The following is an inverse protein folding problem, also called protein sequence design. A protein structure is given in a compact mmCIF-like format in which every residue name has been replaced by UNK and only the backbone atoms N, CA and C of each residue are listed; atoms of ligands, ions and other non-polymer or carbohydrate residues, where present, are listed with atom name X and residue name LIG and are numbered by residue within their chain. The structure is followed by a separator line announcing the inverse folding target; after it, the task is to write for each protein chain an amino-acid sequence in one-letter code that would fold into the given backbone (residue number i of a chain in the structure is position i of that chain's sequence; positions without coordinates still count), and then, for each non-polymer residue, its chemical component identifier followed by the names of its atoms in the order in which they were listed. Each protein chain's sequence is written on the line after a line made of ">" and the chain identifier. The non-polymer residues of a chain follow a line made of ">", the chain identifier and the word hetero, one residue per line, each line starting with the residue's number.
data_IF_843165027000
#
_entry.id   IF_843165027000
#
_cell.length_a   1.000
_cell.length_b   1.000
_cell.length_c   1.000
_cell.angle_alpha   90.00
_cell.angle_beta   90.00
_cell.angle_gamma   90.00
#
_symmetry.space_group_name_H-M   'P 1'
#
loop_
_entity.id
_entity.type
_entity.pdbx_description
1 polymer ?
#
# COMPACT_ATOMS: atom_id res chain seq x y z
N UNK A 1 44.09 -27.00 -22.95
CA UNK A 1 42.70 -27.37 -22.38
C UNK A 1 42.16 -25.90 -22.28
N UNK A 2 40.71 -25.49 -23.23
CA UNK A 2 39.75 -24.51 -22.64
C UNK A 2 39.25 -24.82 -21.55
N UNK A 3 39.32 -23.58 -20.62
CA UNK A 3 38.10 -24.32 -19.64
C UNK A 3 36.95 -23.37 -20.09
N UNK A 4 35.86 -24.37 -20.85
CA UNK A 4 34.71 -23.16 -20.61
C UNK A 4 34.21 -23.10 -19.38
N UNK A 5 33.83 -22.12 -19.02
CA UNK A 5 33.19 -21.45 -18.43
C UNK A 5 31.70 -21.67 -18.14
N UNK A 6 31.16 -22.34 -17.16
CA UNK A 6 29.38 -22.81 -17.71
C UNK A 6 28.66 -21.48 -17.54
N UNK A 7 27.81 -21.44 -18.69
CA UNK A 7 27.33 -20.11 -18.72
C UNK A 7 26.01 -20.51 -17.91
N UNK A 8 25.92 -20.03 -16.38
CA UNK A 8 24.58 -19.87 -15.75
C UNK A 8 23.66 -19.07 -16.82
N UNK A 9 22.67 -20.04 -17.32
CA UNK A 9 21.17 -19.42 -17.89
C UNK A 9 21.04 -17.94 -17.12
N UNK A 10 20.56 -17.23 -18.16
CA UNK A 10 19.85 -16.17 -17.16
C UNK A 10 18.58 -16.41 -16.70
N UNK A 11 18.29 -16.38 -15.23
CA UNK A 11 17.32 -16.20 -14.50
C UNK A 11 16.02 -15.58 -15.19
N UNK A 12 15.43 -16.43 -15.74
CA UNK A 12 13.97 -15.31 -16.52
C UNK A 12 13.48 -14.84 -15.50
N UNK A 13 13.14 -14.07 -14.57
CA UNK A 13 12.45 -12.99 -14.22
C UNK A 13 10.77 -13.28 -14.20
N UNK A 14 10.68 -14.00 -13.07
CA UNK A 14 8.94 -15.07 -13.00
C UNK A 14 8.32 -13.52 -13.91
N UNK A 15 7.64 -13.40 -14.74
CA UNK A 15 6.51 -12.64 -15.14
C UNK A 15 5.01 -12.84 -14.13
N UNK A 16 5.17 -11.52 -13.51
CA UNK A 16 3.96 -11.40 -12.16
C UNK A 16 2.79 -11.50 -12.75
N UNK A 17 2.18 -12.37 -11.82
CA UNK A 17 0.69 -13.02 -11.48
C UNK A 17 0.09 -12.18 -11.64
N UNK A 18 -0.96 -12.77 -12.26
CA UNK A 18 -2.59 -11.47 -12.82
C UNK A 18 -2.87 -11.12 -11.44
N UNK A 19 -3.09 -11.78 -10.74
CA UNK A 19 -3.13 -10.73 -9.29
C UNK A 19 -2.75 -9.53 -8.91
N UNK A 20 -1.25 -9.51 -8.89
CA UNK A 20 -0.66 -8.62 -8.99
C UNK A 20 -0.64 -7.35 -9.71
N UNK A 21 -0.71 -7.71 -11.32
CA UNK A 21 -1.29 -6.79 -11.79
C UNK A 21 -2.55 -6.44 -11.75
N UNK A 22 -3.34 -6.59 -11.37
CA UNK A 22 -5.03 -6.68 -10.96
C UNK A 22 -5.16 -5.70 -9.63
N UNK A 23 -4.04 -5.84 -8.84
CA UNK A 23 -3.99 -5.16 -7.78
C UNK A 23 -3.49 -3.63 -7.66
N UNK A 24 -2.40 -3.60 -9.05
CA UNK A 24 -1.68 -2.62 -9.30
C UNK A 24 -2.58 -2.11 -9.68
N UNK A 25 -3.41 -2.34 -10.96
CA UNK A 25 -4.46 -1.68 -12.01
C UNK A 25 -5.49 -0.70 -10.78
N UNK A 26 -5.82 -1.86 -9.62
CA UNK A 26 -7.01 -1.51 -9.05
C UNK A 26 -6.48 -0.18 -7.75
N UNK A 27 -5.01 -0.43 -8.01
CA UNK A 27 -4.47 1.05 -6.60
C UNK A 27 -4.77 2.08 -6.62
N UNK A 28 -5.29 2.76 -7.73
CA UNK A 28 -5.51 4.06 -7.78
C UNK A 28 -7.32 3.87 -7.37
N UNK A 29 -7.82 3.49 -8.11
CA UNK A 29 -9.99 3.51 -7.58
C UNK A 29 -10.21 2.85 -6.53
N UNK A 30 -9.33 2.23 -5.74
CA UNK A 30 -9.38 2.09 -4.54
C UNK A 30 -8.90 2.60 -3.44
N UNK A 31 -7.70 3.67 -4.10
CA UNK A 31 -7.05 4.57 -2.56
C UNK A 31 -8.32 5.68 -2.98
N UNK A 32 -9.16 6.26 -3.80
CA UNK A 32 -10.12 7.43 -3.95
C UNK A 32 -11.28 6.49 -2.74
N UNK A 33 -11.67 5.58 -3.50
CA UNK A 33 -12.61 4.24 -3.09
C UNK A 33 -13.06 4.40 -1.54
N UNK A 34 -11.49 3.74 -1.08
CA UNK A 34 -11.59 3.36 0.45
C UNK A 34 -11.26 5.29 1.23
N UNK A 35 -10.73 5.85 0.69
CA UNK A 35 -10.31 7.42 0.85
C UNK A 35 -12.17 7.90 1.58
N UNK A 36 -12.89 8.20 0.68
CA UNK A 36 -13.95 8.29 0.41
C UNK A 36 -15.05 7.71 1.65
N UNK A 37 -14.42 5.74 1.93
CA UNK A 37 -15.41 5.52 2.61
C UNK A 37 -14.66 5.80 4.25
N UNK A 38 -13.74 5.70 4.64
CA UNK A 38 -13.20 6.72 5.62
C UNK A 38 -13.68 7.26 5.85
N UNK A 39 -14.30 8.39 4.84
CA UNK A 39 -14.74 10.13 5.16
C UNK A 39 -16.44 9.93 5.25
N UNK A 40 -17.06 8.94 4.59
CA UNK A 40 -18.38 9.29 4.33
C UNK A 40 -18.98 7.94 4.83
N UNK A 41 -18.51 6.79 4.27
CA UNK A 41 -19.36 5.83 3.76
C UNK A 41 -19.94 4.94 5.52
N UNK A 42 -19.52 5.32 6.94
CA UNK A 42 -20.43 5.52 7.78
C UNK A 42 -21.75 6.19 7.88
N UNK A 43 -21.91 7.35 6.55
CA UNK A 43 -22.99 7.97 6.46
C UNK A 43 -24.16 7.49 5.73
N UNK A 44 -23.53 6.04 5.36
CA UNK A 44 -24.82 5.06 4.77
C UNK A 44 -25.79 4.63 5.77
N UNK A 45 -24.73 4.40 6.79
CA UNK A 45 -25.70 4.02 8.00
C UNK A 45 -26.10 4.70 8.92
N UNK A 46 -26.43 6.19 8.47
CA UNK A 46 -27.24 6.71 9.78
C UNK A 46 -26.05 7.32 10.42
N UNK A 47 -24.39 7.16 10.94
CA UNK A 47 -23.55 7.70 11.50
C UNK A 47 -22.97 8.83 10.88
N UNK A 48 -23.70 9.92 10.26
CA UNK A 48 -23.29 10.65 9.22
C UNK A 48 -22.73 12.18 10.03
N UNK A 49 -22.32 12.44 11.21
CA UNK A 49 -22.02 13.54 11.83
C UNK A 49 -20.77 14.76 11.64
N UNK A 50 -20.64 15.31 12.56
CA UNK A 50 -19.84 16.49 11.99
C UNK A 50 -18.10 15.76 11.97
N UNK A 51 -17.78 14.77 12.47
CA UNK A 51 -16.53 14.35 11.88
C UNK A 51 -16.35 13.62 9.87
N UNK A 52 -17.34 13.69 9.63
CA UNK A 52 -17.40 13.79 8.28
C UNK A 52 -16.85 14.85 7.70
N UNK A 53 -17.02 16.19 7.86
CA UNK A 53 -16.86 17.07 7.68
C UNK A 53 -15.07 17.42 8.03
N UNK A 54 -14.81 17.01 9.38
CA UNK A 54 -13.51 16.82 9.72
C UNK A 54 -12.36 16.02 9.10
N UNK A 55 -12.90 15.15 8.79
CA UNK A 55 -12.19 13.80 7.84
C UNK A 55 -11.92 14.41 6.48
N UNK A 56 -13.19 14.98 5.52
CA UNK A 56 -12.79 15.63 4.71
C UNK A 56 -11.66 16.63 4.30
N UNK A 57 -11.79 17.19 5.42
CA UNK A 57 -10.30 18.58 4.98
C UNK A 57 -9.16 17.62 5.63
N UNK A 58 -9.17 16.76 6.48
CA UNK A 58 -7.86 16.02 7.24
C UNK A 58 -7.72 14.89 6.67
N UNK A 59 -7.93 13.69 7.14
CA UNK A 59 -8.04 12.31 6.87
C UNK A 59 -8.17 12.15 5.74
N UNK A 60 -9.42 12.48 4.58
CA UNK A 60 -9.09 12.38 3.15
C UNK A 60 -7.54 13.03 2.40
N UNK A 61 -7.58 14.33 2.45
CA UNK A 61 -6.37 14.47 1.38
C UNK A 61 -4.75 13.59 2.07
N UNK A 62 -4.61 13.54 3.31
CA UNK A 62 -3.31 13.38 3.74
C UNK A 62 -3.21 11.43 2.89
N UNK A 63 -4.23 11.02 3.28
CA UNK A 63 -4.78 9.24 2.58
C UNK A 63 -4.41 9.32 1.72
N UNK A 64 -5.09 10.43 0.16
CA UNK A 64 -5.10 10.52 -0.73
C UNK A 64 -3.67 11.00 -1.46
N UNK A 65 -2.71 11.91 -1.19
CA UNK A 65 -1.90 12.11 -0.98
C UNK A 65 -0.73 11.09 -1.03
N UNK A 66 -0.96 10.27 -0.06
CA UNK A 66 0.37 9.40 0.08
C UNK A 66 -0.27 8.15 -0.60
N UNK A 67 -1.12 7.81 -0.96
CA UNK A 67 -1.51 6.64 -1.74
C UNK A 67 -1.55 6.71 -2.90
N UNK A 68 -2.19 8.14 -3.71
CA UNK A 68 -1.93 8.47 -4.73
C UNK A 68 -0.67 8.76 -5.41
N UNK A 69 0.35 9.15 -4.07
CA UNK A 69 2.00 9.32 -4.51
C UNK A 69 2.66 7.63 -4.55
N UNK A 70 2.11 7.08 -3.51
CA UNK A 70 2.48 5.55 -3.82
C UNK A 70 2.32 4.77 -5.47
N UNK A 71 1.06 5.27 -5.82
CA UNK A 71 0.35 4.93 -6.95
C UNK A 71 1.13 5.54 -8.17
N UNK A 72 1.38 6.77 -8.53
CA UNK A 72 2.45 7.24 -8.57
C UNK A 72 4.05 6.35 -9.04
N UNK A 73 4.32 6.19 -7.78
CA UNK A 73 5.49 5.83 -8.20
C UNK A 73 6.00 4.25 -8.92
N UNK A 74 4.60 3.95 -8.93
CA UNK A 74 4.27 2.02 -9.56
C UNK A 74 3.91 2.33 -10.83
N UNK A 75 3.19 3.25 -11.18
CA UNK A 75 2.85 3.68 -12.69
C UNK A 75 4.31 4.05 -13.47
N UNK A 76 4.86 5.06 -12.74
CA UNK A 76 6.33 5.49 -13.21
C UNK A 76 7.46 4.41 -13.36
N UNK A 77 7.03 3.27 -12.48
CA UNK A 77 7.72 2.08 -12.63
C UNK A 77 7.93 1.39 -13.51
N UNK A 78 6.26 1.00 -13.83
CA UNK A 78 5.20 0.16 -14.34
C UNK A 78 5.90 0.79 -16.42
N UNK A 79 6.07 2.08 -16.52
CA UNK A 79 6.39 2.49 -17.58
C UNK A 79 7.66 2.08 -18.08
N UNK A 80 8.50 2.02 -17.48
CA UNK A 80 10.14 1.83 -17.25
C UNK A 80 10.34 0.34 -17.62
N UNK A 81 9.73 -0.42 -17.08
CA UNK A 81 9.59 -2.06 -16.85
C UNK A 81 8.16 -2.29 -17.66
N UNK A 82 8.03 -2.49 -18.31
CA UNK A 82 6.31 -3.16 -18.83
C UNK A 82 6.20 -4.73 -18.78
N UNK A 83 7.05 -5.32 -17.73
CA UNK A 83 7.34 -6.93 -17.51
C UNK A 83 7.29 -6.83 -15.37
N UNK A 84 7.90 -6.22 -15.00
CA UNK A 84 8.34 -6.05 -13.59
C UNK A 84 7.88 -5.37 -12.38
N UNK A 85 7.09 -4.41 -12.56
CA UNK A 85 7.22 -3.32 -11.74
C UNK A 85 6.03 -3.28 -10.30
N UNK A 86 5.72 -4.42 -10.06
CA UNK A 86 5.38 -4.62 -8.73
C UNK A 86 5.30 -6.00 -8.50
N UNK A 87 5.77 -5.87 -7.03
CA UNK A 87 6.26 -6.77 -6.38
C UNK A 87 4.50 -7.95 -5.88
N UNK A 88 5.01 -8.95 -4.79
CA UNK A 88 3.87 -9.22 -4.45
C UNK A 88 4.04 -9.02 -2.92
N UNK A 89 5.30 -8.48 -2.32
CA UNK A 89 4.87 -7.53 -1.12
C UNK A 89 3.83 -6.21 -1.50
N UNK A 90 4.32 -5.37 -2.22
CA UNK A 90 3.32 -4.33 -2.88
C UNK A 90 1.86 -4.83 -2.84
N UNK A 91 1.79 -5.64 -3.66
CA UNK A 91 -0.13 -5.89 -3.80
C UNK A 91 -0.46 -6.70 -2.46
N UNK A 92 0.76 -7.04 -1.32
CA UNK A 92 -0.17 -7.40 -0.11
C UNK A 92 -0.10 -6.26 0.73
N UNK A 93 0.81 -5.19 1.28
CA UNK A 93 0.60 -4.18 1.72
C UNK A 93 -0.74 -3.25 0.56
N UNK A 94 -0.80 -3.02 -0.30
CA UNK A 94 -1.89 -2.07 -1.02
C UNK A 94 -3.57 -3.13 -0.44
N UNK A 95 -3.69 -4.24 -0.58
CA UNK A 95 -4.82 -5.01 -0.29
C UNK A 95 -4.81 -5.07 1.37
N UNK A 96 -3.99 -5.33 2.20
CA UNK A 96 -3.59 -4.66 3.58
C UNK A 96 -4.46 -3.49 4.13
N UNK A 97 -3.62 -2.55 3.39
CA UNK A 97 -4.05 -1.25 3.59
C UNK A 97 -5.81 -0.86 3.37
N UNK A 98 -5.84 -1.48 2.19
CA UNK A 98 -7.77 -1.62 2.05
C UNK A 98 -8.82 -2.50 2.83
N UNK A 99 -8.22 -3.36 3.21
CA UNK A 99 -8.62 -4.45 4.52
C UNK A 99 -8.83 -3.38 5.75
N UNK A 100 -7.75 -2.54 6.00
CA UNK A 100 -7.80 -1.98 7.07
C UNK A 100 -8.65 -0.56 7.04
N UNK A 101 -8.64 -0.31 5.95
CA UNK A 101 -9.26 1.30 5.59
C UNK A 101 -11.17 0.98 5.85
N UNK A 102 -10.98 -0.47 5.22
CA UNK A 102 -12.94 -0.68 5.29
C UNK A 102 -13.05 -0.95 6.73
N UNK A 103 -12.15 -1.66 7.64
CA UNK A 103 -13.06 -2.30 9.00
C UNK A 103 -12.79 -0.95 9.47
N UNK A 104 -11.67 0.40 9.13
CA UNK A 104 -11.69 1.76 10.37
C UNK A 104 -13.14 2.17 9.87
N UNK A 105 -13.09 2.19 8.07
CA UNK A 105 -14.56 3.31 7.75
C UNK A 105 -16.05 2.89 9.16
N UNK A 106 -15.66 1.36 8.77
CA UNK A 106 -17.01 0.86 9.70
C UNK A 106 -16.98 1.00 11.13
N UNK A 107 -15.53 1.07 11.31
CA UNK A 107 -15.63 1.33 12.82
C UNK A 107 -15.59 2.76 13.94
N UNK A 108 -15.43 3.85 12.63
CA UNK A 108 -15.45 4.96 13.61
C UNK A 108 -16.14 5.52 13.72
N UNK A 109 -16.49 5.37 15.29
CA UNK A 109 -17.97 6.50 15.73
C UNK A 109 -17.79 8.29 15.53
N UNK A 110 -18.96 8.69 14.76
CA UNK A 110 -19.88 9.74 14.67
C UNK A 110 -20.74 10.38 15.76
N UNK A 111 -21.10 11.71 16.07
CA UNK A 111 -21.94 12.30 16.44
C UNK A 111 -22.70 12.68 15.73
N UNK A 112 -23.97 12.22 16.08
CA UNK A 112 -25.11 12.50 15.47
C UNK A 112 -26.76 13.14 16.48
N UNK A 113 -26.85 14.45 16.47
CA UNK A 113 -27.96 14.38 17.79
C UNK A 113 -27.32 14.55 19.12
N UNK A 114 -25.87 14.46 19.15
CA UNK A 114 -25.60 14.12 20.55
C UNK A 114 -25.27 12.84 20.99
N UNK A 115 -25.77 11.81 20.43
CA UNK A 115 -25.45 10.46 19.65
C UNK A 115 -23.87 9.84 19.71
N UNK A 116 -23.59 9.01 19.88
CA UNK A 116 -22.86 8.07 19.23
C UNK A 116 -22.79 7.12 18.44
N UNK A 117 -22.54 7.14 17.30
CA UNK A 117 -22.89 6.11 16.44
C UNK A 117 -22.18 5.91 15.41
N UNK A 118 -21.62 4.65 15.55
CA UNK A 118 -20.76 4.11 13.84
C UNK A 118 -21.35 2.83 13.19
N UNK A 119 -21.14 2.73 11.76
CA UNK A 119 -21.79 2.03 11.13
C UNK A 119 -21.33 0.70 11.88
N UNK A 120 -20.60 0.37 12.52
CA UNK A 120 -20.98 -1.15 13.36
C UNK A 120 -21.79 -1.20 14.55
N UNK A 121 -21.99 0.07 15.06
CA UNK A 121 -23.44 -0.18 16.13
C UNK A 121 -24.48 0.35 15.53
N UNK A 122 -24.83 0.70 13.99
CA UNK A 122 -25.91 0.66 13.40
C UNK A 122 -26.22 -0.63 13.19
N UNK A 123 -25.54 -1.45 12.63
CA UNK A 123 -25.60 -2.95 12.20
C UNK A 123 -25.64 -3.96 12.78
N UNK A 124 -24.80 -3.69 14.11
CA UNK A 124 -24.77 -4.93 15.28
C UNK A 124 -24.88 -4.16 16.78
N UNK A 125 -25.47 -3.18 16.82
CA UNK A 125 -26.42 -2.89 18.16
C UNK A 125 -26.02 -2.20 18.53
N UNK A 126 -26.22 -1.19 19.59
CA UNK A 126 -25.70 -0.16 20.64
C UNK A 126 -24.85 -0.31 21.21
N UNK A 127 -24.48 -2.06 21.88
CA UNK A 127 -23.40 -2.61 22.75
C UNK A 127 -22.35 -2.17 22.37
N UNK A 128 -21.86 -2.27 21.07
CA UNK A 128 -20.57 -2.15 20.37
C UNK A 128 -20.01 -0.94 20.01
N UNK A 129 -20.79 0.31 20.71
CA UNK A 129 -20.44 1.76 20.66
C UNK A 129 -19.05 2.02 20.93
N UNK A 130 -18.88 0.93 22.49
CA UNK A 130 -17.43 1.85 23.00
C UNK A 130 -15.99 1.04 22.42
N UNK A 131 -16.60 -0.54 22.12
CA UNK A 131 -15.72 -0.98 21.08
C UNK A 131 -15.09 -0.54 20.13
N UNK A 132 -16.35 -0.37 19.29
CA UNK A 132 -16.19 0.73 18.13
C UNK A 132 -15.45 1.52 18.03
N UNK A 133 -15.16 2.37 19.90
CA UNK A 133 -14.20 3.70 19.86
C UNK A 133 -13.23 2.97 20.13
N UNK A 134 -12.66 2.01 21.15
CA UNK A 134 -11.58 1.41 21.10
C UNK A 134 -10.56 1.20 19.89
N UNK A 135 -11.43 0.15 18.88
CA UNK A 135 -10.92 -0.24 17.89
C UNK A 135 -10.77 1.00 16.75
N UNK A 136 -11.38 1.92 16.35
CA UNK A 136 -11.56 2.87 15.45
C UNK A 136 -10.43 3.29 15.47
N UNK A 137 -9.67 3.82 16.63
CA UNK A 137 -8.27 4.28 16.71
C UNK A 137 -7.33 3.64 16.46
N UNK A 138 -6.96 2.59 17.03
CA UNK A 138 -6.56 1.01 16.24
C UNK A 138 -6.22 0.97 15.05
N UNK A 139 -6.85 0.59 14.13
CA UNK A 139 -7.42 0.38 12.83
C UNK A 139 -7.02 1.45 11.97
N UNK A 140 -7.34 3.38 12.52
CA UNK A 140 -7.75 4.38 12.06
C UNK A 140 -5.16 4.11 11.71
N UNK A 141 -4.64 4.29 13.22
CA UNK A 141 -3.16 4.12 13.24
C UNK A 141 -2.93 2.79 11.79
N UNK A 142 -3.25 1.38 12.07
CA UNK A 142 -3.02 0.60 10.99
C UNK A 142 -2.99 1.19 10.04
N UNK A 143 -4.24 1.51 9.24
CA UNK A 143 -4.38 1.83 8.05
C UNK A 143 -3.57 2.65 7.68
N UNK A 144 -2.79 4.08 8.19
CA UNK A 144 -2.08 4.86 7.98
C UNK A 144 -0.83 4.70 7.86
N UNK A 145 -0.25 3.66 8.86
CA UNK A 145 1.75 2.37 9.20
C UNK A 145 0.69 2.16 7.45
N UNK A 146 -0.23 1.15 7.38
CA UNK A 146 0.09 0.44 6.32
C UNK A 146 -0.20 1.27 4.65
N UNK A 147 -0.14 2.57 4.98
CA UNK A 147 -0.47 3.10 3.36
C UNK A 147 0.96 3.69 3.56
N UNK A 148 1.78 4.07 4.47
CA UNK A 148 3.28 4.77 4.26
C UNK A 148 4.21 3.50 4.05
N UNK A 149 3.76 2.19 4.75
CA UNK A 149 4.92 1.36 4.30
C UNK A 149 4.60 0.77 3.05
N UNK A 150 3.32 0.86 2.23
CA UNK A 150 2.84 0.99 0.99
C UNK A 150 3.61 1.67 0.07
N UNK A 151 3.60 3.09 0.29
CA UNK A 151 4.72 4.47 0.18
C UNK A 151 6.12 4.39 -0.33
N UNK A 152 6.69 3.46 0.91
CA UNK A 152 7.97 3.34 1.34
C UNK A 152 8.57 1.94 0.25
N UNK A 153 8.00 1.55 -0.20
CA UNK A 153 7.73 0.15 -0.78
C UNK A 153 8.06 0.49 -2.03
N UNK A 154 6.95 1.35 -2.72
CA UNK A 154 6.80 1.62 -3.87
C UNK A 154 8.06 2.16 -4.33
N UNK A 155 8.19 3.78 -3.45
CA UNK A 155 9.46 4.42 -3.34
C UNK A 155 10.99 3.95 -3.83
N UNK A 156 10.84 2.67 -3.61
CA UNK A 156 12.04 1.76 -3.18
C UNK A 156 12.24 0.94 -4.39
N UNK A 157 11.14 0.16 -4.79
CA UNK A 157 11.16 -0.30 -5.88
C UNK A 157 11.50 0.54 -7.32
N UNK A 158 10.74 1.88 -7.37
CA UNK A 158 10.96 2.80 -8.19
C UNK A 158 12.15 3.33 -8.32
N UNK A 159 12.96 3.77 -7.05
CA UNK A 159 14.49 3.55 -7.32
C UNK A 159 15.25 2.36 -7.57
N UNK A 160 15.09 0.83 -7.50
CA UNK A 160 15.94 0.11 -7.83
C UNK A 160 15.61 -0.55 -9.11
N UNK A 161 14.58 -0.01 -9.91
CA UNK A 161 14.04 -0.09 -11.62
C UNK A 161 14.74 0.98 -11.55
N UNK A 162 14.59 2.43 -11.36
CA UNK A 162 15.38 3.23 -12.48
C UNK A 162 16.85 2.78 -12.14
N UNK A 163 17.75 2.45 -11.23
CA UNK A 163 19.15 1.65 -11.08
C UNK A 163 19.23 1.05 -12.22
N UNK A 164 18.53 -0.13 -12.46
CA UNK A 164 18.57 -1.25 -13.40
C UNK A 164 18.09 -0.48 -14.81
N UNK A 165 17.77 0.31 -15.00
CA UNK A 165 17.20 1.15 -16.45
C UNK A 165 18.79 1.92 -16.50
N UNK A 166 19.53 2.29 -15.57
CA UNK A 166 20.55 3.26 -16.05
C UNK A 166 22.34 2.69 -15.90
N UNK A 167 21.99 0.88 -15.69
CA UNK A 167 22.73 -0.07 -15.94
C UNK A 167 23.92 -0.06 -14.42
N UNK A 168 23.17 0.88 -13.36
CA UNK A 168 23.30 0.63 -12.27
C UNK A 168 23.44 -0.76 -11.78
N UNK A 169 24.29 -0.84 -10.53
CA UNK A 169 23.87 -2.18 -9.68
C UNK A 169 22.75 -2.10 -8.66
N UNK A 170 21.59 -2.36 -9.11
CA UNK A 170 20.15 -1.99 -8.02
C UNK A 170 19.85 -2.86 -6.80
N UNK A 171 20.73 -3.79 -6.47
CA UNK A 171 20.84 -5.16 -5.82
C UNK A 171 22.19 -5.08 -4.68
N UNK A 172 22.63 -5.22 -3.80
CA UNK A 172 23.80 -5.11 -2.45
C UNK A 172 24.40 -6.39 -3.33
N UNK A 173 23.85 -7.31 -3.64
CA UNK A 173 24.55 -8.81 -4.07
C UNK A 173 25.31 -8.10 -5.64
N UNK A 174 24.46 -7.33 -6.66
CA UNK A 174 25.49 -6.48 -7.52
C UNK A 174 26.30 -5.87 -7.64
N UNK A 175 25.88 -5.25 -6.24
CA UNK A 175 27.22 -3.91 -5.95
C UNK A 175 28.26 -5.05 -5.33
N UNK A 176 28.26 -6.44 -4.95
CA UNK A 176 28.98 -6.91 -3.83
C UNK A 176 30.33 -7.80 -5.27
N UNK A 177 29.42 -8.24 -6.34
CA UNK A 177 29.88 -9.00 -7.74
C UNK A 177 30.83 -7.50 -8.60
N UNK A 178 29.97 -6.36 -8.28
CA UNK A 178 30.42 -5.11 -9.41
C UNK A 178 31.94 -4.69 -8.65
N UNK A 179 32.12 -4.93 -6.88
CA UNK A 179 33.30 -5.18 -6.35
C UNK A 179 34.19 -5.96 -6.44
N UNK A 180 33.88 -7.11 -6.94
CA UNK A 180 34.93 -8.00 -6.94
C UNK A 180 35.06 -9.36 -5.88
N UNK A 181 33.79 -8.59 -5.18
CA UNK A 181 33.74 -9.73 -3.42
C UNK A 181 33.40 -10.78 -3.61
N UNK A 182 33.83 -12.17 -4.05
CA UNK A 182 33.47 -13.50 -4.12
C UNK A 182 33.51 -14.38 -2.54
N UNK A 183 33.04 -13.88 -1.72
CA UNK A 183 32.46 -14.17 -0.22
C UNK A 183 33.55 -14.82 0.73
N UNK A 184 34.68 -13.53 0.13
CA UNK A 184 35.72 -13.62 1.37
C UNK A 184 36.85 -13.39 0.78
N UNK A 185 37.48 -13.37 -0.65
CA UNK A 185 38.88 -13.20 -1.05
C UNK A 185 38.92 -12.03 -1.97
N UNK A 186 39.52 -11.00 -1.40
CA UNK A 186 39.12 -9.74 -2.26
C UNK A 186 41.06 -10.01 -3.28
N UNK A 187 40.44 -10.05 -4.39
CA UNK A 187 41.57 -10.32 -5.42
C UNK A 187 42.12 -8.25 -5.77
#
# INVERSE_FOLDING_TARGET
>A
MSSTSPMTPPVRAASPSAAVRLCTGAALPMAVLTGLWITAGRALFGAGGLLVGVFAVTVLPVYLAVLGLACWHLLRDARRRPGGATTPAIAGALACTWVLALIFGFLVPDRVEGQVVSAASAVLGPDVVGLSAGFGNTFGILTFVAAFATLGLAITQNRRGRRAAEGRPATEDEILDAAGYDGGRLG
#
